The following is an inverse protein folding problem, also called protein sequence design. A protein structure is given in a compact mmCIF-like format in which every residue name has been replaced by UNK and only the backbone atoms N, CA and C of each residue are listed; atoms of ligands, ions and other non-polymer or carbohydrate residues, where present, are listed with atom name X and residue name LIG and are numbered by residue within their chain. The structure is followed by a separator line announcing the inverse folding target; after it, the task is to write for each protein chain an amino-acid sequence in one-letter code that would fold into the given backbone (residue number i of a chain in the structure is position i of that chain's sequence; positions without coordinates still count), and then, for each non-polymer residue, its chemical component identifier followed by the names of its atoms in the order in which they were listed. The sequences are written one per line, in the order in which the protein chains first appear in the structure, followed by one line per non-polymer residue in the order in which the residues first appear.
data_IF_770921538204
#
_entry.id   IF_770921538204
#
_cell.length_a   1.000
_cell.length_b   1.000
_cell.length_c   1.000
_cell.angle_alpha   90.00
_cell.angle_beta   90.00
_cell.angle_gamma   90.00
#
_symmetry.space_group_name_H-M   'P 1'
#
loop_
_entity.id
_entity.type
_entity.pdbx_description
1 polymer ?
#
# COMPACT_ATOMS: atom_id res chain seq x y z
N UNK A 1 52.60 -11.84 -29.00
CA UNK A 1 52.16 -11.02 -27.30
C UNK A 1 50.22 -11.05 -27.45
N UNK A 2 49.76 -11.56 -27.96
CA UNK A 2 48.46 -11.86 -27.69
C UNK A 2 47.89 -12.95 -26.45
N UNK A 3 48.57 -13.71 -25.96
CA UNK A 3 47.94 -14.81 -25.01
C UNK A 3 47.41 -14.34 -24.10
N UNK A 4 48.59 -12.84 -23.02
CA UNK A 4 48.27 -12.70 -22.29
C UNK A 4 46.80 -11.73 -22.07
N UNK A 5 46.36 -11.25 -23.15
CA UNK A 5 44.91 -10.47 -23.36
C UNK A 5 44.22 -11.28 -23.72
N UNK A 6 44.02 -12.52 -24.06
CA UNK A 6 43.05 -13.52 -23.92
C UNK A 6 42.37 -14.13 -22.44
N UNK A 7 43.69 -13.86 -21.40
CA UNK A 7 44.23 -14.47 -20.19
C UNK A 7 42.90 -13.34 -19.29
N UNK A 8 43.47 -12.11 -19.35
CA UNK A 8 43.09 -10.85 -18.81
C UNK A 8 41.36 -10.99 -18.84
N UNK A 9 41.02 -11.51 -20.11
CA UNK A 9 39.55 -11.19 -20.26
C UNK A 9 38.83 -12.27 -19.29
N UNK A 10 39.67 -13.51 -19.25
CA UNK A 10 39.01 -14.53 -18.49
C UNK A 10 38.94 -14.22 -16.81
N UNK A 11 39.57 -13.28 -16.11
CA UNK A 11 39.13 -12.84 -14.63
C UNK A 11 38.88 -11.52 -14.68
N UNK A 12 37.70 -10.74 -15.72
CA UNK A 12 36.92 -9.43 -15.46
C UNK A 12 36.04 -10.46 -14.54
N UNK A 13 35.56 -9.41 -13.42
CA UNK A 13 34.42 -9.93 -12.50
C UNK A 13 33.08 -10.17 -13.57
N UNK A 14 32.82 -10.80 -13.54
CA UNK A 14 31.42 -11.42 -14.13
C UNK A 14 30.76 -10.19 -12.75
N UNK A 15 29.91 -9.62 -13.58
CA UNK A 15 29.18 -8.67 -12.94
C UNK A 15 27.63 -9.38 -13.24
N UNK A 16 27.60 -10.54 -11.99
CA UNK A 16 26.69 -11.72 -11.73
C UNK A 16 25.58 -10.23 -11.01
N UNK A 17 24.19 -10.21 -11.97
CA UNK A 17 23.31 -9.10 -10.90
C UNK A 17 22.70 -10.51 -10.06
N UNK A 18 22.30 -9.38 -9.00
CA UNK A 18 22.43 -9.52 -7.43
C UNK A 18 20.81 -10.10 -7.63
N UNK A 19 20.67 -11.16 -7.43
CA UNK A 19 19.39 -12.10 -7.74
C UNK A 19 18.55 -12.04 -6.19
N UNK A 20 17.24 -11.34 -5.65
CA UNK A 20 16.84 -11.21 -4.98
C UNK A 20 15.21 -11.88 -5.28
N UNK A 21 15.02 -12.73 -3.98
CA UNK A 21 13.01 -13.47 -4.30
C UNK A 21 12.88 -12.67 -2.72
N UNK A 22 11.31 -12.27 -3.29
CA UNK A 22 10.36 -11.78 -2.38
C UNK A 22 8.95 -11.94 -1.72
N UNK A 23 8.36 -12.62 -0.98
CA UNK A 23 7.44 -13.02 -0.89
C UNK A 23 6.06 -12.17 -0.60
N UNK A 24 5.59 -11.43 -1.65
CA UNK A 24 5.25 -10.24 -0.96
C UNK A 24 3.24 -10.56 -1.27
N UNK A 25 2.41 -9.56 -1.04
CA UNK A 25 0.82 -9.75 -0.92
C UNK A 25 0.26 -9.84 -2.04
N UNK A 26 -1.07 -10.48 -2.61
CA UNK A 26 -1.59 -10.04 -3.63
C UNK A 26 -3.31 -9.27 -3.09
N UNK A 27 -3.73 -8.51 -4.03
CA UNK A 27 -4.90 -7.68 -3.30
C UNK A 27 -5.99 -7.68 -5.12
N UNK A 28 -7.08 -8.10 -4.50
CA UNK A 28 -8.10 -8.39 -5.49
C UNK A 28 -8.48 -7.32 -6.55
N UNK A 29 -8.31 -6.18 -5.64
CA UNK A 29 -8.50 -4.49 -6.55
C UNK A 29 -7.47 -4.18 -7.50
N UNK A 30 -6.13 -4.63 -7.30
CA UNK A 30 -5.06 -4.84 -8.26
C UNK A 30 -4.34 -3.56 -7.52
N UNK A 31 -4.66 -2.77 -6.42
CA UNK A 31 -3.28 -2.27 -5.63
C UNK A 31 -2.21 -2.08 -5.44
N UNK A 32 -1.99 -3.55 -5.09
CA UNK A 32 -0.40 -4.28 -5.02
C UNK A 32 0.55 -3.61 -6.12
N UNK A 33 -0.16 -3.76 -7.69
CA UNK A 33 0.65 -3.57 -8.64
C UNK A 33 1.26 -2.97 -8.87
N UNK A 34 1.49 -1.09 -8.06
CA UNK A 34 2.10 -0.19 -8.72
C UNK A 34 3.63 -0.69 -7.39
N UNK A 35 3.20 -1.10 -6.68
CA UNK A 35 4.29 -1.27 -5.25
C UNK A 35 5.54 -2.27 -5.85
N UNK A 36 4.99 -3.24 -6.61
CA UNK A 36 5.56 -4.61 -7.24
C UNK A 36 6.08 -3.51 -8.53
N UNK A 37 5.66 -3.22 -9.30
CA UNK A 37 6.53 -2.40 -10.20
C UNK A 37 7.41 -1.21 -9.61
N UNK A 38 7.25 -0.34 -9.20
CA UNK A 38 7.91 -0.02 -8.49
C UNK A 38 9.47 -0.50 -7.58
N UNK A 39 9.39 -1.67 -6.82
CA UNK A 39 10.68 -2.43 -6.55
C UNK A 39 11.29 -3.03 -7.34
N UNK A 40 10.63 -3.57 -8.14
CA UNK A 40 11.04 -4.00 -9.74
C UNK A 40 11.68 -3.16 -10.06
N UNK A 41 11.56 -2.11 -10.80
CA UNK A 41 12.16 -0.86 -11.54
C UNK A 41 13.32 -0.20 -10.35
N UNK A 42 13.11 0.01 -9.16
CA UNK A 42 14.08 0.07 -8.57
C UNK A 42 15.08 -0.46 -8.29
N UNK A 43 14.96 -1.64 -7.81
CA UNK A 43 16.17 -2.76 -7.88
C UNK A 43 16.65 -3.00 -9.32
N UNK A 44 16.31 -2.93 -10.35
CA UNK A 44 16.75 -3.10 -11.54
C UNK A 44 17.76 -1.39 -11.83
N UNK A 45 17.19 -0.90 -11.27
CA UNK A 45 18.44 0.48 -11.76
C UNK A 45 19.49 0.31 -11.05
N UNK A 46 19.53 -0.85 -9.91
CA UNK A 46 20.95 -0.93 -8.91
C UNK A 46 21.19 -2.15 -9.31
N UNK A 47 20.75 -2.76 -10.75
CA UNK A 47 21.55 -4.00 -10.71
C UNK A 47 21.04 -5.18 -10.14
N UNK A 48 20.13 -5.10 -9.84
CA UNK A 48 19.51 -5.66 -8.47
C UNK A 48 18.14 -6.49 -9.56
N UNK A 49 17.69 -8.46 -9.78
CA UNK A 49 17.07 -8.96 -10.24
C UNK A 49 15.96 -9.29 -9.19
N UNK A 50 15.04 -8.78 -9.69
CA UNK A 50 13.63 -9.08 -8.17
C UNK A 50 12.51 -10.05 -8.91
N UNK A 51 12.83 -11.24 -8.00
CA UNK A 51 11.68 -12.43 -8.45
C UNK A 51 11.00 -12.29 -7.16
N UNK A 52 8.99 -11.78 -7.56
CA UNK A 52 8.34 -11.97 -6.66
C UNK A 52 7.68 -13.08 -6.51
N UNK A 53 7.12 -13.90 -5.34
CA UNK A 53 6.49 -14.86 -4.88
C UNK A 53 5.48 -14.58 -4.33
N UNK A 54 3.90 -14.88 -4.58
CA UNK A 54 2.63 -15.18 -4.59
C UNK A 54 1.71 -15.98 -4.00
N UNK A 55 2.46 -16.32 -2.58
CA UNK A 55 1.83 -17.75 -2.27
C UNK A 55 0.37 -17.76 -1.38
N UNK A 56 0.17 -16.70 -1.59
CA UNK A 56 -0.99 -16.00 -0.50
C UNK A 56 -2.61 -15.59 -1.58
N UNK A 57 -3.85 -16.31 -1.41
CA UNK A 57 -4.77 -15.52 -2.10
C UNK A 57 -5.11 -14.09 -1.49
N UNK A 58 -6.57 -13.61 -2.05
CA UNK A 58 -6.59 -12.37 -0.78
C UNK A 58 -6.63 -12.89 0.51
N UNK A 59 -6.14 -11.73 1.52
CA UNK A 59 -5.77 -12.21 3.02
C UNK A 59 -6.17 -10.67 3.53
N UNK A 60 -7.25 -10.94 4.72
CA UNK A 60 -7.65 -10.01 5.56
C UNK A 60 -6.46 -9.44 6.19
N UNK A 61 -6.26 -7.71 6.25
CA UNK A 61 -5.25 -6.79 6.59
C UNK A 61 -4.46 -7.42 7.60
N UNK A 62 -5.50 -7.88 8.93
CA UNK A 62 -4.84 -8.03 9.91
C UNK A 62 -3.95 -10.18 10.09
N UNK A 63 -4.21 -10.94 9.13
CA UNK A 63 -3.75 -11.51 8.71
C UNK A 63 -2.15 -11.32 7.86
N UNK A 64 -2.43 -10.95 7.29
CA UNK A 64 -1.25 -9.91 6.28
C UNK A 64 -0.08 -9.88 7.55
N UNK A 65 -0.30 -8.56 8.31
CA UNK A 65 0.42 -7.86 9.65
C UNK A 65 1.29 -9.07 10.28
N UNK A 66 0.56 -10.18 10.86
CA UNK A 66 1.03 -11.26 11.30
C UNK A 66 1.30 -12.48 10.30
N UNK A 67 1.74 -12.31 9.43
CA UNK A 67 2.34 -12.56 8.39
C UNK A 67 3.85 -12.11 8.19
N UNK A 68 4.07 -10.79 8.26
CA UNK A 68 5.16 -10.17 8.35
C UNK A 68 5.74 -10.62 9.48
N UNK A 69 5.19 -10.55 10.51
CA UNK A 69 5.65 -10.46 11.98
C UNK A 69 6.62 -11.71 12.22
N UNK A 70 5.63 -12.95 11.47
CA UNK A 70 6.22 -14.56 11.42
C UNK A 70 6.75 -15.07 10.55
N UNK A 71 7.60 -13.68 9.53
CA UNK A 71 8.76 -14.02 8.33
C UNK A 71 7.80 -14.74 7.53
N UNK A 72 6.35 -14.78 7.01
CA UNK A 72 6.24 -15.75 5.94
C UNK A 72 5.89 -14.73 4.88
N UNK A 73 6.10 -13.08 5.13
CA UNK A 73 5.46 -12.10 4.13
C UNK A 73 6.45 -11.74 4.39
N UNK A 74 7.62 -11.17 3.28
CA UNK A 74 8.67 -9.63 3.11
C UNK A 74 8.24 -8.82 3.61
N UNK A 75 7.36 -7.91 2.57
CA UNK A 75 6.87 -6.48 2.92
C UNK A 75 5.70 -6.55 2.85
N UNK A 76 4.92 -5.56 3.29
CA UNK A 76 4.01 -5.24 3.01
C UNK A 76 3.33 -3.07 3.37
N UNK A 77 2.40 -3.02 2.56
CA UNK A 77 2.25 -1.66 2.14
C UNK A 77 0.60 -1.12 2.89
N UNK A 78 1.24 -0.15 4.11
CA UNK A 78 0.32 0.18 5.25
C UNK A 78 0.41 1.39 5.29
N UNK A 79 -0.75 2.50 5.89
CA UNK A 79 -0.66 3.69 6.63
C UNK A 79 0.38 3.47 8.00
N UNK A 80 1.22 4.47 7.95
CA UNK A 80 1.81 3.97 9.17
C UNK A 80 1.39 4.56 10.28
N UNK A 81 1.40 3.61 11.48
CA UNK A 81 0.75 3.80 12.77
C UNK A 81 2.02 3.56 13.98
N UNK A 82 1.47 4.21 15.08
CA UNK A 82 2.36 3.65 16.51
C UNK A 82 2.83 2.33 16.71
N UNK A 83 1.49 1.73 16.56
CA UNK A 83 1.54 0.25 16.76
C UNK A 83 2.08 -0.33 15.93
N UNK A 84 1.65 -0.46 14.57
CA UNK A 84 2.66 -1.14 13.44
C UNK A 84 4.19 -0.91 13.76
N UNK A 85 4.57 0.69 13.77
CA UNK A 85 6.34 1.16 13.91
C UNK A 85 6.40 0.29 15.03
N UNK A 86 6.20 -0.28 16.49
CA UNK A 86 6.42 -1.37 17.10
C UNK A 86 6.19 -2.73 17.20
N UNK A 87 5.69 -3.69 16.12
CA UNK A 87 5.76 -4.19 15.85
C UNK A 87 6.50 -5.34 14.42
N UNK A 88 6.69 -4.25 13.87
CA UNK A 88 6.96 -4.14 12.21
C UNK A 88 8.17 -2.91 12.42
N UNK A 89 9.19 -3.44 11.57
CA UNK A 89 10.74 -2.61 10.95
C UNK A 89 9.71 -1.56 9.87
N UNK A 90 9.74 -0.43 9.64
CA UNK A 90 9.53 0.58 8.65
C UNK A 90 10.40 0.98 7.54
N UNK A 91 10.07 0.78 6.49
CA UNK A 91 10.99 1.58 5.33
C UNK A 91 10.44 2.86 4.60
N UNK A 92 11.48 3.89 5.34
CA UNK A 92 11.14 5.40 5.35
C UNK A 92 11.27 5.94 4.13
N UNK A 93 10.82 5.53 2.81
CA UNK A 93 10.67 6.09 1.88
C UNK A 93 8.74 6.14 1.25
N UNK A 94 8.92 7.74 1.12
CA UNK A 94 7.05 7.54 0.78
C UNK A 94 6.96 6.93 -0.14
N UNK A 95 6.31 5.79 -0.69
CA UNK A 95 5.67 5.46 -1.87
C UNK A 95 5.00 5.92 -2.78
N UNK A 96 3.86 6.76 -1.85
CA UNK A 96 2.93 7.54 -2.51
C UNK A 96 3.08 9.28 -2.24
N UNK A 97 3.90 9.73 -1.83
CA UNK A 97 4.15 11.31 -1.66
C UNK A 97 2.58 11.77 -0.98
N UNK A 98 2.38 10.96 -0.05
CA UNK A 98 1.66 11.57 1.36
C UNK A 98 -0.43 10.53 0.57
N UNK A 99 -0.33 10.46 -0.99
CA UNK A 99 -1.48 9.88 -1.23
C UNK A 99 -2.00 9.11 -0.74
N UNK A 100 -1.48 8.10 0.17
CA UNK A 100 -2.45 6.94 0.59
C UNK A 100 -2.90 7.90 2.11
N UNK A 101 -2.57 9.08 2.57
CA UNK A 101 -3.13 9.67 3.29
C UNK A 101 -4.43 11.02 3.04
N UNK A 102 -4.75 11.01 1.77
CA UNK A 102 -5.45 11.70 0.90
C UNK A 102 -7.11 11.05 1.09
N UNK A 103 -7.99 12.24 1.55
CA UNK A 103 -9.54 11.82 1.50
C UNK A 103 -10.19 12.36 0.42
N UNK A 104 -11.06 11.70 -0.35
CA UNK A 104 -12.07 12.60 -1.22
C UNK A 104 -13.31 11.93 -0.86
N UNK A 105 -13.99 13.25 -0.45
CA UNK A 105 -15.43 12.81 -0.27
C UNK A 105 -16.35 12.29 -0.85
N UNK A 106 -16.48 11.48 -1.53
CA UNK A 106 -17.93 10.90 -2.58
C UNK A 106 -19.03 10.94 -2.10
N UNK A 107 -19.83 11.11 -3.09
CA UNK A 107 -20.95 11.85 -2.92
C UNK A 107 -21.75 11.59 -3.84
N UNK A 108 -23.16 11.54 -3.64
CA UNK A 108 -24.19 10.62 -4.80
C UNK A 108 -23.97 11.44 -6.16
N UNK A 109 -23.99 11.37 -7.09
CA UNK A 109 -24.09 11.52 -8.70
C UNK A 109 -25.57 12.83 -8.91
N UNK A 110 -24.98 14.12 -9.07
CA UNK A 110 -25.84 15.17 -9.12
C UNK A 110 -25.77 15.93 -7.60
N UNK A 111 -25.64 15.49 -6.57
CA UNK A 111 -25.71 16.14 -5.35
C UNK A 111 -24.89 17.25 -4.95
N UNK A 112 -23.74 17.40 -6.16
CA UNK A 112 -22.41 18.68 -5.75
C UNK A 112 -23.15 19.79 -5.48
N UNK A 113 -24.42 20.81 -5.62
CA UNK A 113 -24.96 21.86 -5.58
C UNK A 113 -25.21 21.92 -3.93
N UNK A 114 -25.38 20.92 -3.15
CA UNK A 114 -25.51 20.68 -1.56
C UNK A 114 -23.83 20.70 -0.83
N UNK A 115 -23.14 20.59 -1.73
CA UNK A 115 -21.86 20.76 -0.91
C UNK A 115 -21.29 22.08 -1.60
N UNK A 116 -21.61 22.06 -2.12
CA UNK A 116 -21.23 23.65 -2.97
C UNK A 116 -20.57 24.82 -1.87
N UNK A 117 -21.13 25.39 -0.52
CA UNK A 117 -21.03 25.86 0.18
C UNK A 117 -20.21 25.71 1.66
N UNK A 118 -19.82 24.31 1.44
CA UNK A 118 -19.22 24.03 2.61
C UNK A 118 -17.68 24.36 2.90
N UNK A 119 -17.18 24.80 3.88
CA UNK A 119 -16.01 25.54 4.06
C UNK A 119 -15.70 24.93 5.35
N UNK A 120 -16.13 24.42 6.02
CA UNK A 120 -15.87 23.76 7.75
C UNK A 120 -16.74 22.86 8.40
N UNK A 121 -16.24 22.73 9.25
CA UNK A 121 -17.02 21.13 9.88
C UNK A 121 -18.43 21.45 10.37
N UNK A 122 -18.59 22.63 10.74
CA UNK A 122 -19.79 23.08 11.22
C UNK A 122 -21.05 23.07 10.21
N UNK A 123 -20.61 23.89 8.78
CA UNK A 123 -21.80 23.51 7.48
C UNK A 123 -21.85 22.20 7.23
N UNK A 124 -20.60 21.67 7.02
CA UNK A 124 -21.19 20.11 7.01
C UNK A 124 -21.70 19.58 7.45
N UNK A 125 -21.84 19.32 8.73
CA UNK A 125 -22.83 18.82 9.60
C UNK A 125 -23.97 19.24 9.98
N UNK A 126 -24.39 20.53 9.42
CA UNK A 126 -25.79 20.99 8.71
C UNK A 126 -26.40 20.90 7.94
N UNK A 127 -25.46 19.83 6.59
CA UNK A 127 -25.96 19.02 5.74
C UNK A 127 -27.15 17.84 5.93
N UNK A 128 -26.93 17.21 7.20
CA UNK A 128 -27.66 15.97 7.85
C UNK A 128 -27.00 14.90 6.97
N UNK A 129 -26.01 14.57 6.63
CA UNK A 129 -25.69 13.50 5.61
C UNK A 129 -25.11 12.75 6.51
N UNK A 130 -25.12 11.47 5.76
CA UNK A 130 -24.97 10.18 6.64
C UNK A 130 -23.71 9.54 5.74
N UNK A 131 -22.47 9.16 6.31
CA UNK A 131 -21.44 8.29 5.88
C UNK A 131 -21.44 6.59 5.78
N UNK A 132 -21.23 6.64 4.38
CA UNK A 132 -21.31 5.05 4.45
C UNK A 132 -19.71 4.45 4.38
N UNK A 133 -19.25 3.75 5.44
CA UNK A 133 -17.83 3.43 5.94
C UNK A 133 -17.75 1.71 5.76
N UNK A 134 -16.81 1.28 5.21
CA UNK A 134 -16.37 -0.07 5.28
C UNK A 134 -15.51 -0.48 6.50
N UNK A 135 -16.17 -0.96 7.33
CA UNK A 135 -15.59 -1.90 8.58
C UNK A 135 -13.96 -1.99 8.98
N UNK A 136 -13.41 -1.15 9.82
CA UNK A 136 -11.93 -1.55 9.84
C UNK A 136 -11.34 0.09 9.49
N UNK A 137 -12.23 0.56 8.72
CA UNK A 137 -11.35 2.05 8.04
C UNK A 137 -11.32 3.20 8.87
N UNK A 138 -10.28 3.81 9.03
CA UNK A 138 -9.45 4.74 9.32
C UNK A 138 -10.69 5.75 9.65
N UNK A 139 -11.45 6.03 8.44
CA UNK A 139 -12.59 6.71 8.21
C UNK A 139 -13.67 7.09 9.41
N UNK A 140 -13.92 5.72 9.87
CA UNK A 140 -14.92 5.74 10.99
C UNK A 140 -14.48 6.68 12.09
N UNK A 141 -13.20 6.56 12.57
CA UNK A 141 -12.58 7.29 13.89
C UNK A 141 -12.59 8.96 13.56
N UNK A 142 -12.15 8.95 12.09
CA UNK A 142 -12.23 10.62 11.69
C UNK A 142 -13.89 10.46 11.83
N UNK A 143 -14.82 10.21 11.38
CA UNK A 143 -16.44 10.93 11.82
C UNK A 143 -17.26 10.85 12.72
N UNK A 144 -16.57 9.51 13.69
CA UNK A 144 -16.80 9.53 15.05
C UNK A 144 -16.63 10.31 15.70
N UNK A 145 -15.00 10.95 15.62
CA UNK A 145 -14.15 12.24 16.50
C UNK A 145 -14.96 13.58 16.21
N UNK A 146 -15.23 13.96 14.79
CA UNK A 146 -15.87 14.72 14.43
C UNK A 146 -17.96 14.89 14.42
N UNK A 147 -18.13 13.99 15.14
CA UNK A 147 -19.74 13.82 15.21
C UNK A 147 -20.09 13.81 14.43
N UNK A 148 -20.30 13.05 13.42
CA UNK A 148 -20.60 12.67 11.92
C UNK A 148 -21.25 11.47 12.26
N UNK A 149 -22.88 11.23 11.17
CA UNK A 149 -23.53 10.18 11.57
C UNK A 149 -23.05 9.15 10.51
N UNK A 150 -22.78 7.91 10.98
CA UNK A 150 -22.35 6.90 9.51
C UNK A 150 -22.77 5.87 9.91
N UNK A 151 -22.81 4.99 9.00
CA UNK A 151 -23.32 3.21 8.92
C UNK A 151 -22.22 2.29 8.59
N UNK A 152 -21.67 1.35 9.26
CA UNK A 152 -20.76 0.65 8.94
C UNK A 152 -21.21 -0.62 7.97
N UNK A 153 -20.79 -0.83 7.01
CA UNK A 153 -20.91 -2.16 6.24
C UNK A 153 -19.51 -2.99 6.25
N UNK A 154 -19.77 -4.38 6.95
CA UNK A 154 -18.65 -5.18 6.45
C UNK A 154 -18.72 -5.63 5.05
N UNK A 155 -17.78 -5.53 4.36
CA UNK A 155 -17.98 -5.75 3.08
C UNK A 155 -18.20 -7.38 2.57
N UNK A 156 -19.02 -8.11 2.43
CA UNK A 156 -19.25 -9.30 1.90
C UNK A 156 -18.42 -9.66 0.53
N UNK A 157 -17.56 -10.36 0.26
CA UNK A 157 -17.23 -10.63 -1.00
C UNK A 157 -18.17 -10.79 -1.89
N UNK A 158 -18.23 -9.89 -2.90
CA UNK A 158 -19.11 -9.94 -4.67
C UNK A 158 -18.76 -11.01 -5.23
N UNK A 159 -19.80 -12.09 -5.01
CA UNK A 159 -19.99 -13.28 -5.56
C UNK A 159 -19.45 -13.10 -6.90
#
# INVERSE_FOLDING_TARGET
MYPLLLLLLLLAPRLEAAELTLTLPAFEDGSHRYYHALLQESLADTGVTLTIRQPFAHLPQKRLQRLVADNQIDLLWMLQSAERDRLLTPVRIDLTRGLIGQRVLLIPKGDAKSYEGVRDLASFRALGKVGGLGAGWYDERVWQANRLPYHVRVMTPIS
#
